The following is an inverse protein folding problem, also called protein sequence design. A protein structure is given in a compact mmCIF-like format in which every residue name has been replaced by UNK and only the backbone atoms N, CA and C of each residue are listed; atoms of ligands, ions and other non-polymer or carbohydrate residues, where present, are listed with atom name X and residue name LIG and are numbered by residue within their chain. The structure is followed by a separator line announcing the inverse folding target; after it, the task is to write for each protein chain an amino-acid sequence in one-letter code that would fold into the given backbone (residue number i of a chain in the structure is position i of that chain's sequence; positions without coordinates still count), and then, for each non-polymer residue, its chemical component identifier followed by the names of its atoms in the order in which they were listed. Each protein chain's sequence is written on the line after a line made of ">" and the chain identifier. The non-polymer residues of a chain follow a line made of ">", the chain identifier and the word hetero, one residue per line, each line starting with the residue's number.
data_IF_618270024455
#
_entry.id   IF_618270024455
#
_cell.length_a   1.000
_cell.length_b   1.000
_cell.length_c   1.000
_cell.angle_alpha   90.00
_cell.angle_beta   90.00
_cell.angle_gamma   90.00
#
_symmetry.space_group_name_H-M   'P 1'
#
loop_
_entity.id
_entity.type
_entity.pdbx_description
1 polymer ?
#
# COMPACT_ATOMS: atom_id res chain seq x y z
N UNK A 1 0.37 0.23 14.55
CA UNK A 1 1.82 0.29 15.35
C UNK A 1 2.08 1.17 16.76
N UNK A 2 2.57 1.55 17.27
CA UNK A 2 3.10 2.24 18.75
C UNK A 2 2.84 3.75 18.25
N UNK A 3 2.95 4.54 17.17
CA UNK A 3 2.47 5.87 16.65
C UNK A 3 1.23 5.41 17.12
N UNK A 4 0.53 4.75 16.47
CA UNK A 4 -0.95 5.43 16.62
C UNK A 4 -1.29 5.76 18.14
N UNK A 5 -0.74 4.72 19.29
CA UNK A 5 -1.38 5.00 20.47
C UNK A 5 -0.57 6.33 20.90
N UNK A 6 0.16 7.02 20.43
CA UNK A 6 0.58 8.48 21.17
C UNK A 6 -0.04 9.35 20.16
N UNK A 7 -0.23 9.04 19.34
CA UNK A 7 -0.73 10.10 18.46
C UNK A 7 -2.38 10.13 18.58
N UNK A 8 -3.24 9.11 19.15
CA UNK A 8 -4.42 8.99 19.88
C UNK A 8 -4.52 9.44 21.27
N UNK A 9 -3.47 9.38 21.85
CA UNK A 9 -3.80 10.43 23.42
C UNK A 9 -3.37 11.63 23.11
N UNK A 10 -3.40 12.17 22.22
CA UNK A 10 -3.21 13.82 22.18
C UNK A 10 -4.64 14.34 21.36
N UNK A 11 -5.81 13.33 21.08
CA UNK A 11 -7.07 13.52 20.78
C UNK A 11 -7.79 13.76 21.41
N UNK A 12 -9.15 14.54 21.63
CA UNK A 12 -9.95 14.69 22.58
C UNK A 12 -10.71 13.11 22.17
N UNK A 13 -11.20 12.18 23.52
CA UNK A 13 -11.56 11.15 23.60
C UNK A 13 -12.74 10.62 22.61
N UNK A 14 -13.63 11.63 22.52
CA UNK A 14 -15.25 11.87 21.96
C UNK A 14 -14.67 11.66 19.77
N UNK A 15 -13.48 11.69 19.65
CA UNK A 15 -13.22 11.38 18.08
C UNK A 15 -12.37 10.47 17.95
N UNK A 16 -11.91 10.16 18.70
CA UNK A 16 -10.99 8.81 18.79
C UNK A 16 -11.26 7.58 18.27
N UNK A 17 -12.47 7.70 17.68
CA UNK A 17 -13.28 6.22 17.26
C UNK A 17 -13.66 6.53 16.07
N UNK A 18 -13.36 7.73 15.38
CA UNK A 18 -14.05 8.19 14.36
C UNK A 18 -11.81 8.33 13.12
N UNK A 19 -11.11 8.48 14.82
CA UNK A 19 -10.16 8.83 13.80
C UNK A 19 -9.53 7.31 13.18
N UNK A 20 -9.45 6.49 14.54
CA UNK A 20 -9.12 4.85 14.13
C UNK A 20 -9.45 4.35 13.22
N UNK A 21 -11.34 4.50 12.89
CA UNK A 21 -11.91 4.55 11.68
C UNK A 21 -11.19 4.68 10.46
N UNK A 22 -11.11 6.11 9.96
CA UNK A 22 -10.59 6.45 8.90
C UNK A 22 -9.16 6.08 8.62
N UNK A 23 -8.13 5.64 9.86
CA UNK A 23 -7.03 4.70 9.25
C UNK A 23 -7.53 3.39 9.10
N UNK A 24 -8.28 2.89 9.72
CA UNK A 24 -8.63 1.56 8.70
C UNK A 24 -9.05 1.62 7.53
N UNK A 25 -9.86 2.64 7.19
CA UNK A 25 -10.46 2.51 5.76
C UNK A 25 -9.56 3.02 4.74
N UNK A 26 -8.91 3.93 5.35
CA UNK A 26 -7.62 4.46 3.93
C UNK A 26 -6.04 3.79 3.96
N UNK A 27 -5.81 2.59 5.16
CA UNK A 27 -5.45 1.32 4.89
C UNK A 27 -5.84 0.55 4.39
N UNK A 28 -7.23 0.09 4.20
CA UNK A 28 -7.71 -1.32 3.45
C UNK A 28 -7.82 -0.13 1.95
N UNK A 29 -8.07 1.54 1.57
CA UNK A 29 -8.03 1.38 0.33
C UNK A 29 -6.16 1.64 -0.46
N UNK A 30 -5.31 1.70 0.48
CA UNK A 30 -4.07 1.51 -0.07
C UNK A 30 -3.91 -0.03 -0.27
N UNK A 31 -4.23 -1.18 0.45
CA UNK A 31 -4.16 -2.38 -0.10
C UNK A 31 -4.77 -2.35 -1.04
N UNK A 32 -5.88 -2.43 -1.23
CA UNK A 32 -6.60 -2.47 -2.40
C UNK A 32 -6.12 -1.65 -3.95
N UNK A 33 -5.46 -0.60 -3.55
CA UNK A 33 -4.80 0.40 -5.03
C UNK A 33 -3.67 -0.90 -5.31
N UNK A 34 -2.77 -1.40 -4.33
CA UNK A 34 -1.47 -1.86 -4.30
C UNK A 34 -1.69 -2.98 -5.53
N UNK A 35 -2.74 -3.90 -5.24
CA UNK A 35 -3.34 -4.97 -5.75
C UNK A 35 -3.76 -4.63 -7.06
N UNK A 36 -4.65 -4.17 -7.28
CA UNK A 36 -4.73 -2.84 -8.56
C UNK A 36 -3.91 -2.69 -9.36
N UNK A 37 -2.77 -2.00 -8.87
CA UNK A 37 -1.59 -1.65 -9.97
C UNK A 37 -0.93 -2.84 -9.97
N UNK A 38 -0.41 -3.75 -9.55
CA UNK A 38 0.11 -4.79 -10.27
C UNK A 38 -0.81 -5.66 -11.00
N UNK A 39 -1.90 -5.75 -10.91
CA UNK A 39 -3.04 -6.35 -11.59
C UNK A 39 -2.91 -6.11 -13.24
N UNK A 40 -3.13 -4.77 -13.40
CA UNK A 40 -2.77 -3.72 -14.29
C UNK A 40 -1.55 -4.12 -15.18
N UNK A 41 -0.39 -4.17 -14.32
CA UNK A 41 1.05 -4.24 -15.03
C UNK A 41 0.84 -5.95 -15.53
N UNK A 42 0.62 -6.36 -14.70
CA UNK A 42 0.05 -8.00 -15.37
C UNK A 42 -0.49 -8.21 -16.93
N UNK A 43 -1.68 -7.77 -16.58
CA UNK A 43 -2.42 -8.05 -17.76
C UNK A 43 -2.09 -7.02 -18.86
N UNK A 44 -1.12 -5.51 -18.53
CA UNK A 44 -0.55 -5.36 -19.91
C UNK A 44 0.58 -6.04 -20.56
N UNK A 45 1.28 -6.58 -20.05
CA UNK A 45 2.73 -7.67 -19.75
C UNK A 45 2.18 -9.04 -20.39
N UNK A 46 0.94 -9.39 -20.02
CA UNK A 46 0.51 -10.39 -20.60
C UNK A 46 0.12 -10.55 -22.54
N UNK A 47 -0.28 -9.02 -22.75
CA UNK A 47 -0.90 -8.66 -24.08
C UNK A 47 0.73 -9.14 -24.98
N UNK A 48 1.70 -8.82 -24.50
CA UNK A 48 2.94 -8.50 -25.42
C UNK A 48 3.75 -9.97 -24.98
N UNK A 49 4.17 -10.44 -23.90
CA UNK A 49 4.92 -11.35 -23.71
C UNK A 49 4.14 -12.79 -23.12
N UNK A 50 4.99 -13.90 -23.14
CA UNK A 50 4.45 -15.07 -22.83
C UNK A 50 4.45 -14.61 -21.12
N UNK A 51 3.18 -15.70 -20.42
CA UNK A 51 3.34 -15.67 -18.95
C UNK A 51 3.94 -15.63 -18.18
N UNK A 52 5.12 -16.29 -18.26
CA UNK A 52 6.61 -16.61 -17.89
C UNK A 52 7.22 -15.30 -17.53
N UNK A 53 7.11 -14.64 -18.70
CA UNK A 53 7.84 -13.11 -18.36
C UNK A 53 6.82 -12.28 -17.86
N UNK A 54 5.59 -11.99 -17.91
CA UNK A 54 4.94 -10.97 -17.48
C UNK A 54 4.77 -11.27 -16.11
N UNK A 55 5.19 -12.32 -15.46
CA UNK A 55 4.75 -12.91 -13.89
C UNK A 55 6.16 -12.20 -13.38
N UNK A 56 7.21 -12.23 -14.27
CA UNK A 56 8.85 -11.79 -13.27
C UNK A 56 8.59 -10.10 -13.72
N UNK A 57 8.32 -9.22 -14.58
CA UNK A 57 8.20 -8.38 -14.82
C UNK A 57 7.43 -7.51 -13.61
N UNK A 58 6.04 -8.28 -13.72
CA UNK A 58 5.29 -7.76 -12.36
C UNK A 58 6.17 -8.03 -11.01
N UNK A 59 6.57 -8.85 -10.31
CA UNK A 59 7.43 -9.12 -9.36
C UNK A 59 8.02 -8.22 -9.31
N UNK A 60 9.11 -7.61 -10.19
CA UNK A 60 9.84 -6.85 -9.85
C UNK A 60 9.88 -5.51 -10.09
N UNK A 61 8.39 -5.17 -10.31
CA UNK A 61 7.67 -3.91 -10.37
C UNK A 61 7.12 -3.54 -9.28
N UNK A 62 6.88 -4.81 -8.26
CA UNK A 62 5.99 -4.72 -6.79
C UNK A 62 7.31 -4.49 -6.03
N UNK A 63 8.03 -5.26 -6.54
CA UNK A 63 9.76 -4.90 -5.34
C UNK A 63 9.99 -3.85 -5.38
N UNK A 64 10.31 -3.00 -6.88
CA UNK A 64 10.92 -1.37 -6.73
C UNK A 64 9.63 -1.00 -5.83
N UNK A 65 8.29 -0.91 -5.98
CA UNK A 65 7.54 -0.19 -5.50
C UNK A 65 7.18 -0.48 -3.51
N UNK A 66 7.66 -1.70 -3.11
CA UNK A 66 8.12 -2.03 -1.78
C UNK A 66 9.20 -1.39 -1.54
N UNK A 67 10.13 -0.93 -1.82
CA UNK A 67 11.52 -0.47 -1.60
C UNK A 67 11.40 1.29 -1.83
N UNK A 68 10.54 1.37 -2.79
CA UNK A 68 10.19 2.74 -2.68
C UNK A 68 9.43 3.56 -1.30
N UNK A 69 8.58 2.58 -1.38
CA UNK A 69 7.47 3.08 -0.04
C UNK A 69 8.64 2.22 1.20
N UNK A 70 9.36 1.54 1.48
CA UNK A 70 10.34 1.79 2.56
C UNK A 70 11.49 2.95 2.48
N UNK A 71 11.79 3.80 1.76
CA UNK A 71 12.47 4.74 1.28
C UNK A 71 11.89 5.94 1.84
N UNK A 72 10.48 6.16 1.52
CA UNK A 72 9.39 6.94 2.03
C UNK A 72 9.01 7.09 3.36
N UNK A 73 8.98 6.06 4.15
CA UNK A 73 8.65 5.65 5.24
C UNK A 73 10.04 5.80 6.13
N UNK A 74 11.15 5.90 5.53
CA UNK A 74 12.44 6.11 6.31
C UNK A 74 12.01 7.62 6.46
N UNK A 75 12.49 8.32 5.51
CA UNK A 75 12.25 9.71 5.27
C UNK A 75 11.48 10.51 6.36
N UNK A 76 10.15 9.86 6.14
CA UNK A 76 9.06 11.12 6.75
C UNK A 76 9.20 9.94 8.16
#
# INVERSE_FOLDING_TARGET
>A
TPGLTVAVFNIPDDKVSFATGLYKMGATLCKAFGVAINTTIFTVCSQFYPVATAATITFLTGAVMMVLGVISAFIL
#
